data_IF_573760484381
#
_entry.id   IF_573760484381
#
_cell.length_a   1.000
_cell.length_b   1.000
_cell.length_c   1.000
_cell.angle_alpha   90.00
_cell.angle_beta   90.00
_cell.angle_gamma   90.00
#
_symmetry.space_group_name_H-M   'P 1'
#
loop_
_entity.id
_entity.type
_entity.pdbx_description
1 polymer ?
#
# COMPACT_ATOMS: atom_id res chain seq x y z
N UNK A 1 46.99 -3.04 20.26
CA UNK A 1 45.60 -2.81 20.28
C UNK A 1 44.86 -1.98 19.37
N UNK A 2 45.28 -1.57 18.02
CA UNK A 2 44.44 -0.52 17.37
C UNK A 2 43.73 -1.86 16.16
N UNK A 3 44.00 -2.94 16.30
CA UNK A 3 43.62 -4.07 15.49
C UNK A 3 41.79 -4.57 16.33
N UNK A 4 41.82 -4.52 17.55
CA UNK A 4 41.09 -4.84 18.56
C UNK A 4 40.04 -4.09 18.73
N UNK A 5 40.71 -2.48 19.03
CA UNK A 5 39.81 -1.77 18.79
C UNK A 5 39.28 -1.32 17.75
N UNK A 6 39.81 -2.02 16.30
CA UNK A 6 39.01 -2.13 14.99
C UNK A 6 38.02 -3.12 15.21
N UNK A 7 38.20 -4.26 15.91
CA UNK A 7 36.98 -5.48 15.91
C UNK A 7 35.79 -4.79 16.70
N UNK A 8 36.50 -4.33 17.99
CA UNK A 8 35.49 -3.41 18.93
C UNK A 8 34.50 -2.36 18.07
N UNK A 9 35.23 -1.79 17.44
CA UNK A 9 34.38 -0.95 16.48
C UNK A 9 33.16 -1.44 15.45
N UNK A 10 33.63 -2.40 15.01
CA UNK A 10 32.43 -3.41 13.60
C UNK A 10 31.78 -4.04 14.35
N UNK A 11 31.81 -4.58 15.60
CA UNK A 11 30.80 -5.11 16.52
C UNK A 11 29.73 -4.05 16.58
N UNK A 12 29.75 -2.84 17.41
CA UNK A 12 28.90 -1.87 17.65
C UNK A 12 28.37 -1.48 16.33
N UNK A 13 29.18 -1.37 15.26
CA UNK A 13 28.25 -0.89 13.66
C UNK A 13 27.34 -2.00 13.64
N UNK A 14 27.18 -3.47 14.05
CA UNK A 14 26.64 -4.69 13.46
C UNK A 14 25.09 -4.67 14.44
N UNK A 15 25.64 -4.12 15.76
CA UNK A 15 24.09 -4.08 16.63
C UNK A 15 23.59 -2.93 16.61
N UNK A 16 23.62 -1.74 15.68
CA UNK A 16 22.95 -0.73 15.38
C UNK A 16 22.12 -0.98 14.24
N UNK A 17 23.00 -1.89 12.93
CA UNK A 17 21.92 -1.95 12.15
C UNK A 17 20.95 -3.61 11.91
N UNK A 18 20.79 -3.79 13.20
CA UNK A 18 20.04 -5.49 13.67
C UNK A 18 18.46 -4.64 14.24
N UNK A 19 18.68 -3.39 14.28
CA UNK A 19 17.19 -2.36 15.05
C UNK A 19 16.74 -1.40 14.01
N UNK A 20 16.21 -2.43 13.07
CA UNK A 20 14.76 -1.93 11.82
C UNK A 20 13.45 -2.94 11.80
N UNK A 21 13.20 -4.03 12.97
CA UNK A 21 12.72 -4.66 13.10
C UNK A 21 11.42 -4.97 14.15
N UNK A 22 11.29 -3.74 14.95
CA UNK A 22 9.93 -3.35 15.49
C UNK A 22 8.88 -3.77 14.45
N UNK A 23 8.65 -4.71 13.72
CA UNK A 23 7.45 -5.30 13.43
C UNK A 23 6.42 -5.61 15.16
N UNK A 24 6.24 -4.11 15.71
CA UNK A 24 5.19 -4.37 16.46
C UNK A 24 4.04 -5.42 15.86
N UNK A 25 3.91 -6.57 16.14
CA UNK A 25 2.95 -6.89 15.94
C UNK A 25 1.51 -5.74 16.57
N UNK A 26 1.29 -4.98 15.36
CA UNK A 26 0.02 -4.42 15.03
C UNK A 26 -1.28 -5.08 15.12
N UNK A 27 -1.19 -5.71 15.71
CA UNK A 27 -3.06 -6.32 16.25
C UNK A 27 -3.64 -5.08 17.09
N UNK A 28 -3.22 -3.84 16.88
CA UNK A 28 -3.70 -1.95 17.00
C UNK A 28 -4.62 -2.28 15.44
N UNK A 29 -5.87 -2.19 15.46
CA UNK A 29 -6.67 -1.47 14.93
C UNK A 29 -6.10 -0.15 14.20
N UNK A 30 -5.20 -0.67 13.29
CA UNK A 30 -5.18 0.92 12.28
C UNK A 30 -5.65 1.57 12.19
N UNK A 31 -5.40 3.21 12.58
CA UNK A 31 -6.54 4.21 12.54
C UNK A 31 -7.25 4.13 11.42
N UNK A 32 -8.35 4.45 11.18
CA UNK A 32 -8.93 5.10 10.24
C UNK A 32 -8.81 5.90 9.47
N UNK A 33 -8.39 5.79 8.09
CA UNK A 33 -8.28 6.87 7.71
C UNK A 33 -9.68 8.49 7.27
N UNK A 34 -9.12 9.07 7.80
CA UNK A 34 -9.62 10.27 8.59
C UNK A 34 -8.89 11.56 7.19
N UNK A 35 -8.69 11.60 5.97
CA UNK A 35 -8.08 12.36 5.32
C UNK A 35 -9.41 12.97 4.08
N UNK A 36 -9.26 13.30 3.03
CA UNK A 36 -10.20 13.61 1.94
C UNK A 36 -10.53 13.02 1.47
N UNK A 37 -12.12 13.30 0.84
CA UNK A 37 -12.55 12.11 0.16
C UNK A 37 -12.01 11.15 -0.97
N UNK A 38 -11.79 9.66 -0.97
CA UNK A 38 -11.11 9.41 -2.49
C UNK A 38 -12.00 8.53 -2.81
N UNK A 39 -12.20 9.06 -4.33
CA UNK A 39 -13.11 8.48 -5.43
C UNK A 39 -11.97 6.93 -6.25
N UNK A 40 -12.50 6.03 -5.73
CA UNK A 40 -11.57 4.55 -6.06
C UNK A 40 -12.45 4.19 -7.20
N UNK A 41 -11.73 3.95 -8.44
CA UNK A 41 -12.58 3.44 -9.76
C UNK A 41 -12.07 2.07 -9.36
N UNK A 42 -13.25 0.90 -9.33
CA UNK A 42 -13.15 -0.20 -9.44
C UNK A 42 -13.33 -1.61 -10.32
N UNK A 43 -12.39 -2.19 -10.70
CA UNK A 43 -13.10 -3.00 -11.90
C UNK A 43 -13.09 -4.69 -11.33
N UNK A 44 -14.83 -5.14 -10.81
CA UNK A 44 -14.56 -6.39 -10.30
C UNK A 44 -15.47 -5.60 -8.80
N UNK A 45 -15.73 -6.68 -8.23
CA UNK A 45 -16.44 -6.63 -6.90
C UNK A 45 -15.89 -5.24 -5.95
N UNK A 46 -16.83 -4.72 -5.47
CA UNK A 46 -16.99 -3.80 -4.21
C UNK A 46 -16.14 -4.39 -2.89
N UNK A 47 -14.94 -3.82 -2.23
CA UNK A 47 -14.56 -4.51 -1.41
C UNK A 47 -15.72 -3.86 0.00
N UNK A 48 -15.65 -4.76 0.94
CA UNK A 48 -16.25 -4.38 2.25
C UNK A 48 -15.06 -3.64 3.00
N UNK A 49 -15.50 -2.24 3.49
CA UNK A 49 -14.17 -1.56 4.11
C UNK A 49 -14.41 -0.92 5.20
N UNK A 50 -13.61 -0.67 6.13
CA UNK A 50 -14.54 0.34 7.02
C UNK A 50 -14.19 1.90 6.78
N UNK A 51 -13.56 2.15 6.31
CA UNK A 51 -13.16 3.75 5.38
C UNK A 51 -14.55 3.81 5.02
N UNK A 52 -14.72 5.46 5.79
CA UNK A 52 -16.16 6.32 5.43
C UNK A 52 -15.98 7.05 4.10
N UNK A 53 -14.59 7.24 4.11
CA UNK A 53 -14.28 8.45 3.11
C UNK A 53 -13.97 7.86 1.98
N UNK A 54 -14.29 6.67 1.28
CA UNK A 54 -14.14 6.37 0.37
C UNK A 54 -15.07 5.79 -0.58
N UNK A 55 -14.81 6.43 -1.75
CA UNK A 55 -16.35 6.49 -2.84
C UNK A 55 -15.78 5.50 -3.43
N UNK A 56 -16.27 4.14 -3.70
CA UNK A 56 -15.81 2.84 -5.02
C UNK A 56 -17.10 3.39 -5.98
N UNK A 57 -16.24 3.52 -7.19
CA UNK A 57 -17.01 3.86 -8.45
C UNK A 57 -16.41 2.45 -9.82
N UNK A 58 -17.78 1.34 -9.19
CA UNK A 58 -17.31 0.61 -10.54
C UNK A 58 -17.44 0.79 -11.70
N UNK A 59 -16.18 0.48 -12.51
CA UNK A 59 -15.66 0.83 -13.84
C UNK A 59 -15.65 -0.67 -14.79
N UNK A 60 -15.47 -0.52 -16.01
CA UNK A 60 -15.23 -1.70 -16.29
C UNK A 60 -13.49 -1.35 -17.53
N UNK A 61 -13.37 -2.68 -17.37
CA UNK A 61 -11.86 -2.01 -18.35
C UNK A 61 -11.81 -1.17 -19.72
N UNK A 62 -12.91 -1.31 -20.24
CA UNK A 62 -13.51 -0.33 -21.71
C UNK A 62 -13.42 0.65 -21.30
N UNK A 63 -13.66 1.15 -19.73
CA UNK A 63 -13.61 2.46 -19.26
C UNK A 63 -12.09 3.65 -19.29
N UNK A 64 -11.32 2.35 -19.20
CA UNK A 64 -9.62 3.11 -19.28
C UNK A 64 -9.14 3.36 -20.02
N UNK A 65 -9.56 3.33 -21.42
CA UNK A 65 -9.89 3.49 -22.96
C UNK A 65 -10.08 4.80 -23.17
N UNK A 66 -11.14 5.61 -22.47
CA UNK A 66 -11.43 6.45 -22.48
C UNK A 66 -11.07 7.63 -23.05
N UNK A 67 -11.21 8.75 -23.46
CA UNK A 67 -10.42 10.46 -23.35
C UNK A 67 -10.74 10.97 -21.65
N UNK A 68 -9.84 11.21 -20.77
CA UNK A 68 -10.01 11.76 -19.70
C UNK A 68 -10.58 11.24 -18.66
N UNK A 69 -9.72 10.07 -18.74
CA UNK A 69 -10.24 9.01 -17.29
C UNK A 69 -9.63 9.32 -16.46
N UNK A 70 -8.04 9.54 -16.51
CA UNK A 70 -6.95 9.44 -15.77
C UNK A 70 -7.40 11.07 -14.69
N UNK A 71 -8.56 11.99 -14.91
CA UNK A 71 -8.43 13.12 -14.19
C UNK A 71 -9.85 12.84 -13.10
N UNK A 72 -10.51 11.62 -13.14
CA UNK A 72 -11.45 11.47 -12.73
C UNK A 72 -11.22 10.48 -12.02
N UNK A 73 -10.43 9.98 -11.12
CA UNK A 73 -10.09 8.89 -9.89
C UNK A 73 -8.88 9.12 -8.97
N UNK A 74 -8.86 8.83 -8.10
CA UNK A 74 -7.81 9.00 -7.06
C UNK A 74 -6.83 7.33 -7.28
N UNK A 75 -7.56 7.07 -7.81
CA UNK A 75 -6.72 5.59 -7.60
C UNK A 75 -7.42 4.69 -8.50
N UNK A 76 -7.20 3.31 -8.80
CA UNK A 76 -7.96 2.23 -10.07
C UNK A 76 -7.78 0.69 -8.81
N UNK A 77 -8.27 0.28 -9.05
CA UNK A 77 -8.28 -0.91 -7.78
C UNK A 77 -8.59 -2.05 -9.07
N UNK A 78 -8.08 -3.19 -9.53
CA UNK A 78 -8.58 -4.62 -10.11
C UNK A 78 -8.55 -5.40 -9.14
N UNK A 79 -9.58 -6.19 -8.64
CA UNK A 79 -9.60 -7.05 -7.88
C UNK A 79 -8.88 -8.57 -8.34
N UNK A 80 -8.97 -9.61 -7.30
CA UNK A 80 -8.23 -10.68 -7.72
C UNK A 80 -9.20 -11.67 -8.74
N UNK A 81 -10.32 -11.19 -8.98
CA UNK A 81 -10.95 -12.02 -9.63
C UNK A 81 -10.68 -11.51 -11.34
N UNK A 82 -10.40 -10.43 -11.40
CA UNK A 82 -10.60 -9.56 -12.59
C UNK A 82 -8.84 -9.38 -12.56
N UNK A 83 -7.95 -9.36 -12.13
CA UNK A 83 -6.46 -9.20 -12.44
C UNK A 83 -5.90 -10.25 -13.30
N UNK A 84 -6.73 -11.20 -13.57
CA UNK A 84 -5.99 -12.34 -14.57
C UNK A 84 -6.39 -11.47 -16.25
N UNK A 85 -7.39 -10.63 -16.57
CA UNK A 85 -7.76 -10.36 -17.76
C UNK A 85 -7.27 -9.20 -17.64
N UNK A 86 -6.27 -8.24 -16.67
CA UNK A 86 -5.33 -7.15 -17.00
C UNK A 86 -4.34 -7.79 -17.00
N UNK A 87 -3.63 -8.71 -16.49
CA UNK A 87 -2.43 -9.61 -17.01
C UNK A 87 -2.02 -10.41 -18.41
N UNK A 88 -3.23 -10.11 -18.80
CA UNK A 88 -3.56 -10.33 -20.71
C UNK A 88 -2.96 -9.11 -21.34
#
# INVERSE_FOLDING_TARGET
MKKIFGYFLLVIISMILLSCNTLHSQSTKANLYGGQELKIGIIGEIPKVREKQIKFIRIQFSDLEKDGFDSQYNAIFITKNSLSRASK
#
